data_IF_796401633453
#
_entry.id   IF_796401633453
#
_cell.length_a   1.000
_cell.length_b   1.000
_cell.length_c   1.000
_cell.angle_alpha   90.00
_cell.angle_beta   90.00
_cell.angle_gamma   90.00
#
_symmetry.space_group_name_H-M   'P 1'
#
loop_
_entity.id
_entity.type
_entity.pdbx_description
1 polymer ?
#
# COMPACT_ATOMS: atom_id res chain seq x y z
N UNK A 1 6.19 -12.14 10.66
CA UNK A 1 6.53 -11.92 9.83
C UNK A 1 6.00 -11.04 8.79
N UNK A 2 5.98 -10.14 7.70
CA UNK A 2 5.47 -8.78 7.42
C UNK A 2 4.38 -9.58 6.07
N UNK A 3 3.38 -8.51 6.27
CA UNK A 3 2.12 -8.80 5.44
C UNK A 3 2.66 -7.73 4.49
N UNK A 4 2.29 -8.34 2.71
CA UNK A 4 2.70 -7.88 1.63
C UNK A 4 1.78 -6.96 1.45
N UNK A 5 2.24 -5.93 0.85
CA UNK A 5 1.04 -4.76 0.46
C UNK A 5 1.13 -4.54 -1.06
N UNK A 6 -0.11 -4.22 -1.00
CA UNK A 6 -0.74 -4.20 -2.31
C UNK A 6 -1.08 -2.96 -3.07
N UNK A 7 0.01 -2.00 -4.34
CA UNK A 7 -0.46 -0.96 -4.78
C UNK A 7 -1.65 -0.82 -5.75
N UNK A 8 -3.03 -1.07 -5.78
CA UNK A 8 -3.56 -0.60 -6.25
C UNK A 8 -3.90 0.92 -6.85
N UNK A 9 -4.48 0.84 -8.34
CA UNK A 9 -5.29 1.65 -8.96
C UNK A 9 -6.88 1.96 -8.58
N UNK A 10 -6.48 2.96 -8.12
CA UNK A 10 -8.45 3.72 -7.63
C UNK A 10 -8.43 4.98 -8.58
N UNK A 11 -9.88 4.76 -8.48
CA UNK A 11 -10.42 6.36 -9.28
C UNK A 11 -10.18 7.37 -8.35
N UNK A 12 -9.10 8.23 -9.45
CA UNK A 12 -8.47 9.28 -9.26
C UNK A 12 -7.38 9.30 -8.15
N UNK A 13 -6.68 8.02 -8.47
CA UNK A 13 -5.29 7.87 -8.16
C UNK A 13 -4.84 6.49 -7.81
N UNK A 14 -4.10 6.46 -6.83
CA UNK A 14 -3.61 4.96 -6.29
C UNK A 14 -3.91 4.48 -4.61
N UNK A 15 -3.87 3.27 -4.61
CA UNK A 15 -4.11 3.03 -2.97
C UNK A 15 -3.04 2.19 -2.48
N UNK A 16 -3.29 1.86 -1.32
CA UNK A 16 -2.76 0.66 -0.63
C UNK A 16 -3.17 -0.22 0.00
N UNK A 17 -3.21 -1.43 -0.24
CA UNK A 17 -4.09 -2.47 0.91
C UNK A 17 -3.10 -3.32 1.20
N UNK A 18 -3.59 -3.95 2.69
CA UNK A 18 -2.68 -5.18 2.68
C UNK A 18 -3.15 -6.35 2.24
N UNK A 19 -2.06 -7.60 2.61
CA UNK A 19 -2.88 -8.61 1.40
C UNK A 19 -4.42 -9.07 2.09
N UNK A 20 -4.66 -8.84 3.37
CA UNK A 20 -5.56 -9.85 3.40
C UNK A 20 -7.04 -8.88 4.04
N UNK A 21 -6.95 -7.46 3.27
CA UNK A 21 -7.84 -6.81 3.25
C UNK A 21 -8.65 -6.47 2.20
N UNK A 22 -10.06 -6.19 2.19
CA UNK A 22 -10.21 -5.57 0.55
C UNK A 22 -10.36 -4.12 0.51
N UNK A 23 -9.77 -3.92 1.79
CA UNK A 23 -9.82 -2.21 1.68
C UNK A 23 -8.80 -1.35 1.74
N UNK A 24 -8.71 -0.44 1.07
CA UNK A 24 -7.79 0.65 0.45
C UNK A 24 -7.57 1.39 2.02
N UNK A 25 -6.34 1.39 2.86
CA UNK A 25 -5.82 1.64 3.83
C UNK A 25 -5.26 2.97 3.99
N UNK A 26 -5.00 3.32 2.67
CA UNK A 26 -4.29 4.67 2.07
C UNK A 26 -4.46 5.08 0.98
N UNK A 27 -4.71 6.26 0.31
CA UNK A 27 -4.96 6.68 -0.99
C UNK A 27 -3.57 8.00 -1.19
N UNK A 28 -3.18 7.87 -2.71
CA UNK A 28 -2.06 8.84 -2.78
C UNK A 28 -2.72 9.17 -4.44
N UNK A 29 -1.81 10.41 -4.40
CA UNK A 29 -2.35 11.02 -6.15
C UNK A 29 -1.28 10.55 -6.72
N UNK A 30 -0.18 9.99 -6.86
CA UNK A 30 0.54 8.82 -7.90
C UNK A 30 0.87 7.62 -7.27
N UNK A 31 1.54 6.64 -8.43
CA UNK A 31 1.88 5.76 -8.11
C UNK A 31 3.39 5.44 -7.11
N UNK A 32 3.84 6.33 -7.40
CA UNK A 32 5.36 6.39 -6.71
C UNK A 32 5.13 7.00 -5.32
N UNK A 33 3.71 7.37 -4.75
CA UNK A 33 3.37 7.55 -3.50
C UNK A 33 3.45 6.45 -2.76
N UNK A 34 2.40 5.96 -3.65
CA UNK A 34 1.76 4.60 -3.03
C UNK A 34 3.01 3.31 -2.56
N UNK A 35 3.73 3.03 -3.81
CA UNK A 35 4.82 2.39 -4.13
C UNK A 35 5.56 2.66 -2.98
N UNK A 36 5.81 4.13 -2.17
CA UNK A 36 6.83 4.48 -1.29
C UNK A 36 6.33 4.05 0.36
N UNK A 37 5.23 4.42 -0.11
CA UNK A 37 4.38 3.54 1.56
C UNK A 37 4.49 2.47 1.40
N UNK A 38 4.16 1.61 0.48
CA UNK A 38 4.19 0.09 0.66
C UNK A 38 5.66 0.07 1.29
N UNK A 39 6.13 0.48 0.65
CA UNK A 39 7.75 -0.45 1.02
C UNK A 39 7.85 -0.23 2.61
N UNK A 40 7.54 1.18 2.68
CA UNK A 40 7.46 1.73 4.30
C UNK A 40 7.23 0.27 5.37
N UNK A 41 5.50 0.30 5.03
CA UNK A 41 5.19 -0.91 5.70
C UNK A 41 5.62 -1.88 5.79
N UNK A 42 6.22 -2.50 5.09
CA UNK A 42 6.74 -3.98 4.72
C UNK A 42 8.26 -3.45 5.49
N UNK A 43 8.48 -3.03 5.25
CA UNK A 43 10.15 -2.16 5.60
C UNK A 43 9.55 -2.59 7.54
N UNK A 44 8.39 -2.09 8.06
CA UNK A 44 8.34 -1.79 9.33
C UNK A 44 8.01 -2.66 10.32
N UNK A 45 7.23 -3.46 9.18
CA UNK A 45 6.37 -5.11 9.72
C UNK A 45 7.42 -6.26 10.06
N UNK A 46 8.52 -6.01 9.47
CA UNK A 46 9.21 -7.18 9.02
C UNK A 46 9.86 -7.50 10.24
N UNK A 47 10.33 -6.50 11.04
CA UNK A 47 11.40 -6.95 12.56
C UNK A 47 11.12 -8.22 12.60
#
# INVERSE_FOLDING_TARGET
MGKNQHVVKTEGGWGVRGENNTRITQKFDTQQAAIDRAKEIAINQKS
#
